data_IF_341329751639
#
_entry.id   IF_341329751639
#
_cell.length_a   1.000
_cell.length_b   1.000
_cell.length_c   1.000
_cell.angle_alpha   90.00
_cell.angle_beta   90.00
_cell.angle_gamma   90.00
#
_symmetry.space_group_name_H-M   'P 1'
#
loop_
_entity.id
_entity.type
_entity.pdbx_description
1 polymer ?
#
# COMPACT_ATOMS: atom_id res chain seq x y z
N UNK A 1 -6.17 -15.22 -16.88
CA UNK A 1 -7.57 -14.51 -16.30
C UNK A 1 -8.83 -14.10 -17.62
N UNK A 2 -9.64 -14.37 -17.50
CA UNK A 2 -10.68 -13.96 -17.94
C UNK A 2 -11.04 -12.44 -17.34
N UNK A 3 -11.11 -11.92 -18.86
CA UNK A 3 -12.08 -10.01 -18.75
C UNK A 3 -13.02 -10.27 -17.54
N UNK A 4 -13.60 -10.73 -16.97
CA UNK A 4 -14.54 -10.38 -15.93
C UNK A 4 -13.81 -10.53 -14.67
N UNK A 5 -12.61 -11.54 -14.32
CA UNK A 5 -12.06 -11.47 -13.24
C UNK A 5 -10.54 -10.46 -13.17
N UNK A 6 -10.51 -10.20 -14.22
CA UNK A 6 -9.68 -9.02 -14.54
C UNK A 6 -10.91 -7.50 -14.12
N UNK A 7 -11.42 -7.25 -14.44
CA UNK A 7 -12.37 -6.39 -14.39
C UNK A 7 -12.97 -6.16 -12.49
N UNK A 8 -13.14 -7.66 -11.94
CA UNK A 8 -13.58 -7.35 -10.84
C UNK A 8 -11.83 -7.53 -9.80
N UNK A 9 -11.16 -8.28 -9.82
CA UNK A 9 -9.67 -7.59 -9.23
C UNK A 9 -9.28 -5.80 -9.20
N UNK A 10 -9.56 -5.29 -10.87
CA UNK A 10 -9.31 -3.91 -10.96
C UNK A 10 -9.94 -3.18 -9.90
N UNK A 11 -11.69 -3.69 -10.15
CA UNK A 11 -12.51 -2.78 -9.25
C UNK A 11 -12.31 -2.84 -7.69
N UNK A 12 -11.64 -3.92 -6.95
CA UNK A 12 -11.37 -4.27 -5.50
C UNK A 12 -10.17 -3.60 -5.51
N UNK A 13 -9.01 -3.73 -6.33
CA UNK A 13 -8.03 -2.74 -6.36
C UNK A 13 -7.78 -1.11 -6.08
N UNK A 14 -9.16 -0.89 -6.61
CA UNK A 14 -9.25 0.67 -7.06
C UNK A 14 -10.03 1.14 -5.81
N UNK A 15 -10.83 -0.13 -5.16
CA UNK A 15 -11.71 0.19 -3.90
C UNK A 15 -10.69 0.89 -2.96
N UNK A 16 -9.78 -0.30 -2.72
CA UNK A 16 -9.12 -0.26 -1.71
C UNK A 16 -7.98 1.23 -1.60
N UNK A 17 -7.66 1.32 -3.19
CA UNK A 17 -7.08 2.50 -3.10
C UNK A 17 -8.01 3.78 -2.68
N UNK A 18 -9.11 3.73 -2.98
CA UNK A 18 -9.87 4.67 -2.52
C UNK A 18 -10.10 5.27 -0.99
N UNK A 19 -10.21 4.16 -0.21
CA UNK A 19 -10.22 3.35 0.91
C UNK A 19 -8.84 4.61 1.74
N UNK A 20 -7.93 3.71 1.11
CA UNK A 20 -6.29 4.36 1.81
C UNK A 20 -6.40 6.00 1.36
N UNK A 21 -6.49 6.38 0.33
CA UNK A 21 -6.75 8.03 0.28
C UNK A 21 -7.06 8.23 0.96
N UNK A 22 -8.67 7.75 1.25
CA UNK A 22 -9.31 8.92 2.33
C UNK A 22 -8.75 8.47 3.31
N UNK A 23 -8.24 7.45 4.40
CA UNK A 23 -7.36 7.11 5.61
C UNK A 23 -6.25 8.16 5.48
N UNK A 24 -5.59 8.37 4.53
CA UNK A 24 -4.05 9.40 4.29
C UNK A 24 -4.53 10.83 4.31
N UNK A 25 -5.77 11.08 3.48
CA UNK A 25 -6.36 12.75 3.27
C UNK A 25 -7.03 12.92 5.25
N UNK A 26 -7.51 12.51 5.96
CA UNK A 26 -7.82 12.02 7.42
C UNK A 26 -6.75 12.17 8.30
N UNK A 27 -5.97 11.45 8.12
CA UNK A 27 -4.54 11.50 8.62
C UNK A 27 -3.43 12.80 8.97
N UNK A 28 -3.33 13.40 7.24
CA UNK A 28 -3.02 14.60 6.78
C UNK A 28 -2.94 15.93 7.48
N UNK A 29 -4.32 15.83 8.05
CA UNK A 29 -4.56 16.65 8.87
C UNK A 29 -4.48 17.04 10.15
N UNK A 30 -3.67 15.61 11.21
CA UNK A 30 -2.55 15.65 12.65
C UNK A 30 -1.17 15.13 12.18
N UNK A 31 -0.76 14.92 11.53
CA UNK A 31 0.66 14.67 11.09
C UNK A 31 1.37 16.24 11.09
N UNK A 32 2.68 15.88 11.60
CA UNK A 32 4.05 17.04 11.71
C UNK A 32 4.29 17.41 10.21
N UNK A 33 4.65 18.74 9.96
CA UNK A 33 5.02 19.55 9.05
C UNK A 33 6.36 18.46 8.28
N UNK A 34 6.99 17.90 8.82
CA UNK A 34 8.00 17.16 8.18
C UNK A 34 7.65 16.33 7.67
N UNK A 35 6.81 15.44 8.15
CA UNK A 35 6.58 14.02 7.38
C UNK A 35 4.85 14.62 6.51
N UNK A 36 4.74 15.48 6.38
CA UNK A 36 3.25 15.95 5.80
C UNK A 36 4.28 16.06 4.21
N UNK A 37 5.31 16.46 3.79
CA UNK A 37 6.01 16.19 2.23
C UNK A 37 5.65 14.42 1.81
N UNK A 38 6.49 13.66 2.98
CA UNK A 38 6.37 12.64 2.43
C UNK A 38 5.25 11.64 2.37
N UNK A 39 3.70 12.74 2.74
CA UNK A 39 2.40 12.33 2.57
C UNK A 39 1.80 12.60 1.51
N UNK A 40 2.36 13.44 1.42
CA UNK A 40 1.38 13.94 0.36
C UNK A 40 2.07 13.80 -1.37
N UNK A 41 3.13 13.08 -0.78
CA UNK A 41 4.00 12.42 -2.58
C UNK A 41 3.46 10.97 -2.38
N UNK A 42 3.23 10.04 -1.57
CA UNK A 42 2.53 9.03 -1.50
C UNK A 42 0.96 9.08 -1.50
N UNK A 43 0.22 10.27 -1.68
CA UNK A 43 -0.78 10.28 -1.56
C UNK A 43 -1.19 10.90 -3.04
N UNK A 44 -0.31 11.22 -3.77
CA UNK A 44 -0.41 11.80 -5.28
C UNK A 44 0.14 10.58 -5.84
N UNK A 45 0.99 9.57 -5.37
CA UNK A 45 1.58 8.31 -6.30
C UNK A 45 -0.04 7.77 -6.65
N UNK A 46 -0.92 7.34 -5.01
CA UNK A 46 -1.52 6.95 -5.25
C UNK A 46 -2.86 7.64 -5.73
N UNK A 47 -3.13 8.37 -5.97
CA UNK A 47 -4.34 8.70 -7.13
C UNK A 47 -3.74 8.81 -8.96
N UNK A 48 -2.43 8.45 -9.04
CA UNK A 48 -1.87 8.40 -9.99
C UNK A 48 -2.28 7.29 -10.75
N UNK A 49 -1.86 6.43 -9.19
CA UNK A 49 -2.05 4.67 -9.85
C UNK A 49 -3.23 4.07 -9.88
N UNK A 50 -4.29 5.19 -8.78
CA UNK A 50 -5.94 4.68 -9.19
C UNK A 50 -6.40 5.19 -10.39
N UNK A 51 -5.93 5.97 -10.94
CA UNK A 51 -6.58 7.13 -12.67
C UNK A 51 -5.60 5.96 -13.12
N UNK A 52 -4.62 5.38 -13.28
CA UNK A 52 -4.31 4.86 -14.13
C UNK A 52 -4.62 3.43 -14.31
N UNK A 53 -4.94 2.42 -13.64
CA UNK A 53 -6.00 1.64 -13.14
C UNK A 53 -7.44 1.29 -14.14
N UNK A 54 -8.01 2.77 -13.60
CA UNK A 54 -9.33 3.29 -14.00
C UNK A 54 -9.48 3.45 -15.56
N UNK A 55 -8.25 3.79 -16.07
CA UNK A 55 -8.01 4.22 -17.83
C UNK A 55 -7.87 3.26 -18.21
N UNK A 56 -6.65 1.96 -17.58
CA UNK A 56 -6.44 0.63 -17.88
C UNK A 56 -8.48 -0.31 -18.29
N UNK A 57 -8.27 -0.21 -17.15
CA UNK A 57 -9.33 -0.77 -16.90
C UNK A 57 -10.51 -0.96 -17.72
N UNK A 58 -11.31 0.80 -18.29
CA UNK A 58 -12.39 1.59 -19.24
C UNK A 58 -11.31 0.66 -20.57
N UNK A 59 -10.19 0.97 -20.97
CA UNK A 59 -9.63 0.22 -22.12
C UNK A 59 -9.69 -0.73 -22.69
N UNK A 60 -9.64 -1.86 -21.57
CA UNK A 60 -9.43 -3.17 -21.10
C UNK A 60 -11.46 -4.06 -21.67
N UNK A 61 -12.37 -2.92 -20.64
CA UNK A 61 -14.10 -3.28 -21.14
C UNK A 61 -14.39 -3.38 -22.54
N UNK A 62 -13.64 -1.82 -23.48
CA UNK A 62 -13.61 -1.84 -24.55
C UNK A 62 -13.37 -2.51 -25.77
N UNK A 63 -12.17 -3.41 -24.90
CA UNK A 63 -11.80 -4.75 -25.70
C UNK A 63 -12.67 -5.64 -26.08
N UNK A 64 -12.91 -6.07 -27.63
CA UNK A 64 -13.43 -7.24 -27.91
C UNK A 64 -13.14 -8.69 -27.35
N UNK A 65 -13.71 -9.68 -26.69
CA UNK A 65 -13.43 -10.71 -26.45
C UNK A 65 -12.38 -11.68 -27.34
N UNK A 66 -12.61 -11.33 -28.43
CA UNK A 66 -11.61 -12.17 -29.43
C UNK A 66 -9.73 -11.22 -29.27
N UNK A 67 -9.90 -10.58 -28.96
CA UNK A 67 -8.58 -9.61 -28.48
C UNK A 67 -8.29 -9.75 -27.50
N UNK A 68 -8.89 -10.07 -26.29
CA UNK A 68 -8.52 -9.71 -24.91
C UNK A 68 -7.09 -10.92 -24.74
N UNK A 69 -7.86 -12.11 -25.35
CA UNK A 69 -6.38 -12.94 -25.46
C UNK A 69 -5.36 -12.80 -25.49
N UNK A 70 -4.75 -11.27 -26.47
CA UNK A 70 -3.65 -10.94 -26.55
C UNK A 70 -3.05 -10.09 -25.70
N UNK A 71 -4.29 -8.98 -25.15
CA UNK A 71 -3.46 -7.99 -23.95
C UNK A 71 -4.19 -8.22 -22.66
N UNK A 72 -4.51 -10.01 -22.06
CA UNK A 72 -4.47 -10.15 -21.19
C UNK A 72 -3.36 -10.65 -20.48
N UNK A 73 -2.14 -10.95 -20.95
CA UNK A 73 -0.88 -10.67 -20.63
C UNK A 73 -0.50 -9.65 -20.10
N UNK A 74 -0.49 -8.54 -20.31
CA UNK A 74 0.27 -7.27 -20.96
C UNK A 74 -1.22 -6.18 -19.16
N UNK A 75 -2.25 -7.21 -19.74
CA UNK A 75 -3.16 -6.31 -18.16
C UNK A 75 -3.01 -6.92 -16.81
N UNK A 76 -2.42 -8.19 -17.27
CA UNK A 76 -2.01 -8.82 -15.91
C UNK A 76 -0.87 -8.46 -15.77
N UNK A 77 -0.03 -8.35 -16.23
CA UNK A 77 1.20 -7.75 -15.90
C UNK A 77 1.25 -6.39 -14.94
N UNK A 78 0.59 -5.01 -15.72
CA UNK A 78 0.24 -3.42 -15.41
C UNK A 78 -0.25 -3.90 -14.05
N UNK A 79 -1.18 -4.69 -14.07
CA UNK A 79 -2.09 -5.05 -12.77
C UNK A 79 -1.28 -5.45 -11.45
N UNK A 80 0.24 -6.43 -12.00
CA UNK A 80 0.40 -6.96 -10.92
C UNK A 80 1.76 -5.99 -10.62
N UNK A 81 2.04 -5.51 -11.62
CA UNK A 81 2.94 -3.94 -11.24
C UNK A 81 2.39 -2.95 -10.43
N UNK A 82 1.22 -2.70 -10.57
CA UNK A 82 0.00 -1.84 -9.86
C UNK A 82 0.14 -2.11 -8.13
N UNK A 83 -0.75 -3.42 -8.38
CA UNK A 83 -0.70 -3.95 -7.12
C UNK A 83 0.19 -4.10 -6.43
N UNK A 84 1.74 -4.63 -6.55
CA UNK A 84 3.16 -4.57 -6.20
C UNK A 84 3.03 -3.03 -5.41
N UNK A 85 3.38 -2.39 -6.19
CA UNK A 85 3.63 -0.57 -6.36
C UNK A 85 2.53 -0.34 -4.82
N UNK A 86 1.41 -0.98 -5.46
CA UNK A 86 0.53 -0.18 -3.46
C UNK A 86 0.88 -0.76 -2.18
N UNK A 87 0.95 -2.40 -2.65
CA UNK A 87 1.08 -3.37 -1.45
C UNK A 87 2.57 -2.76 -0.52
N UNK A 88 3.53 -2.18 -1.27
CA UNK A 88 4.45 -2.06 -0.76
C UNK A 88 4.59 -0.85 -0.02
N UNK A 89 3.70 0.39 -0.81
CA UNK A 89 3.31 1.35 -0.32
C UNK A 89 2.55 1.60 0.98
N UNK A 90 1.78 0.35 1.02
CA UNK A 90 0.50 0.27 2.19
C UNK A 90 1.27 -0.22 3.05
N UNK A 91 2.35 -1.36 3.23
CA UNK A 91 2.62 -1.97 3.79
C UNK A 91 3.95 -1.10 4.51
N UNK A 92 4.40 -0.02 3.96
CA UNK A 92 5.59 1.29 4.82
C UNK A 92 4.51 1.96 5.65
N UNK A 93 2.84 2.45 5.10
CA UNK A 93 2.47 3.63 6.13
C UNK A 93 1.48 2.77 6.76
N UNK A 94 1.60 1.33 6.65
CA UNK A 94 0.79 0.69 7.79
C UNK A 94 1.46 -0.17 9.10
N UNK A 95 3.39 0.06 8.49
CA UNK A 95 3.91 0.00 9.49
C UNK A 95 4.61 0.94 10.39
N UNK A 96 4.75 2.11 9.01
CA UNK A 96 4.81 3.54 10.00
C UNK A 96 3.63 4.10 11.25
N UNK A 97 2.46 3.75 11.24
CA UNK A 97 1.57 3.89 11.79
C UNK A 97 1.54 2.97 13.21
N UNK A 98 2.01 1.44 13.03
CA UNK A 98 2.18 1.27 13.94
C UNK A 98 3.50 1.47 14.67
N UNK A 99 4.73 1.84 14.26
CA UNK A 99 5.32 2.40 14.92
C UNK A 99 5.06 3.37 16.10
N UNK A 100 4.72 4.31 15.53
CA UNK A 100 4.22 5.63 16.40
C UNK A 100 3.06 5.26 17.38
N UNK A 101 2.41 4.06 17.55
CA UNK A 101 1.45 3.70 18.45
C UNK A 101 2.36 2.79 19.21
N UNK A 102 4.10 2.39 19.07
CA UNK A 102 4.78 1.71 20.56
C UNK A 102 5.36 2.30 20.70
N UNK A 103 5.94 4.09 20.06
CA UNK A 103 7.14 4.94 20.58
C UNK A 103 6.47 5.94 21.51
N UNK A 104 5.22 5.81 21.95
CA UNK A 104 4.46 6.99 23.40
C UNK A 104 3.83 5.91 24.49
N UNK A 105 4.29 4.38 24.52
CA UNK A 105 4.58 3.85 25.30
C UNK A 105 5.55 3.59 26.43
N UNK A 106 5.75 4.37 27.50
CA UNK A 106 7.12 4.21 28.50
C UNK A 106 6.97 2.73 29.22
N UNK A 107 6.56 2.21 29.12
CA UNK A 107 5.95 0.56 29.68
C UNK A 107 6.02 -0.97 29.11
N UNK A 108 7.04 -0.61 27.83
CA UNK A 108 7.62 -2.04 27.25
C UNK A 108 8.71 -2.25 27.94
N UNK A 109 8.78 -2.81 29.36
CA UNK A 109 9.95 -2.94 29.77
C UNK A 109 10.29 -4.24 29.73
N UNK A 110 11.56 -4.49 29.44
CA UNK A 110 12.12 -5.50 29.37
C UNK A 110 11.63 -6.97 29.43
N UNK A 111 11.62 -8.12 28.79
CA UNK A 111 12.28 -8.76 28.69
C UNK A 111 13.54 -9.55 27.81
N UNK A 112 14.45 -9.13 27.80
CA UNK A 112 15.62 -9.39 27.41
C UNK A 112 16.68 -9.23 27.66
N UNK A 113 17.15 -9.85 28.71
CA UNK A 113 18.82 -9.76 29.59
C UNK A 113 18.53 -10.40 31.03
N UNK A 114 18.61 -11.95 30.62
CA UNK A 114 19.35 -13.28 31.32
C UNK A 114 19.91 -13.77 30.44
N UNK A 115 20.94 -13.28 30.09
CA UNK A 115 22.20 -14.63 29.64
C UNK A 115 23.45 -13.89 29.93
N UNK A 116 24.37 -14.19 30.68
CA UNK A 116 25.89 -14.15 30.87
C UNK A 116 26.83 -13.05 31.80
N UNK A 117 27.30 -13.46 32.67
CA UNK A 117 28.91 -13.33 33.34
C UNK A 117 29.11 -11.95 34.12
N UNK A 118 29.13 -12.14 35.20
CA UNK A 118 30.27 -11.62 35.94
C UNK A 118 30.83 -12.78 36.74
N UNK A 119 32.26 -12.80 36.58
CA UNK A 119 32.80 -13.70 36.89
C UNK A 119 33.77 -12.73 38.03
N UNK A 120 34.23 -13.19 39.16
CA UNK A 120 35.20 -12.93 40.02
C UNK A 120 35.14 -11.69 40.85
N UNK A 121 35.63 -12.16 42.38
CA UNK A 121 36.71 -11.61 43.32
C UNK A 121 36.32 -10.99 44.39
N UNK A 122 35.51 -11.22 45.57
CA UNK A 122 36.94 -10.79 46.32
C UNK A 122 36.46 -11.80 47.76
#
# INVERSE_FOLDING_TARGET
MKKEEFKQKTLEVLDELSEHISKLEDKAGDIAEDAREEYRNQLANLKEIKENLSTKLDEFENVADGKWDVVKESAGSFFTSVAGSWKENFGKVADAFKKEKMEDDPNSVENSALNDDTKEQA
#
